data_IF_719794790935
#
_entry.id   IF_719794790935
#
_cell.length_a   1.000
_cell.length_b   1.000
_cell.length_c   1.000
_cell.angle_alpha   90.00
_cell.angle_beta   90.00
_cell.angle_gamma   90.00
#
_symmetry.space_group_name_H-M   'P 1'
#
loop_
_entity.id
_entity.type
_entity.pdbx_description
1 polymer ?
#
# COMPACT_ATOMS: atom_id res chain seq x y z
N UNK A 1 -3.27 7.20 10.32
CA UNK A 1 -3.79 7.26 9.02
C UNK A 1 -5.28 8.10 9.44
N UNK A 2 -5.70 9.10 9.41
CA UNK A 2 -6.79 9.61 9.39
C UNK A 2 -7.98 9.09 8.73
N UNK A 3 -8.03 9.07 7.23
CA UNK A 3 -8.86 8.34 6.54
C UNK A 3 -8.50 6.50 5.86
N UNK A 4 -8.60 5.35 5.54
CA UNK A 4 -8.63 4.32 5.32
C UNK A 4 -8.55 4.88 3.62
N UNK A 5 -9.10 5.52 3.00
CA UNK A 5 -8.96 5.72 1.86
C UNK A 5 -9.22 7.40 1.26
N UNK A 6 -8.51 7.93 0.39
CA UNK A 6 -8.11 9.18 -0.29
C UNK A 6 -9.63 9.34 -1.41
N UNK A 7 -10.60 10.09 -0.78
CA UNK A 7 -11.71 9.69 -1.73
C UNK A 7 -11.43 11.30 -2.99
N UNK A 8 -10.32 10.53 -4.27
CA UNK A 8 -10.05 11.13 -5.01
C UNK A 8 -11.50 12.11 -5.70
N UNK A 9 -12.69 11.42 -5.64
CA UNK A 9 -13.77 12.69 -6.92
C UNK A 9 -14.86 13.18 -5.69
N UNK A 10 -14.14 13.13 -3.88
CA UNK A 10 -15.33 13.97 -3.62
C UNK A 10 -14.58 15.23 -3.21
N UNK A 11 -12.96 15.04 -3.34
CA UNK A 11 -12.45 16.70 -2.47
C UNK A 11 -11.12 16.24 -3.25
N UNK A 12 -10.53 17.24 -3.19
CA UNK A 12 -9.05 17.50 -3.45
C UNK A 12 -8.32 17.06 -2.50
N UNK A 13 -7.42 16.12 -2.43
CA UNK A 13 -6.29 15.61 -1.99
C UNK A 13 -5.21 15.98 -1.85
N UNK A 14 -4.73 16.60 -0.43
CA UNK A 14 -3.78 17.22 -0.63
C UNK A 14 -2.16 15.90 -0.86
N UNK A 15 -1.05 16.37 -1.02
CA UNK A 15 -0.31 15.69 -1.43
C UNK A 15 0.65 15.27 0.07
N UNK A 16 0.38 15.77 1.04
CA UNK A 16 0.89 15.28 2.18
C UNK A 16 -0.16 14.37 2.61
N UNK A 17 -1.42 14.32 2.45
CA UNK A 17 -2.04 13.23 2.61
C UNK A 17 -1.84 11.79 2.02
N UNK A 18 -0.81 11.51 0.54
CA UNK A 18 -0.97 10.91 0.03
C UNK A 18 0.50 10.50 0.60
N UNK A 19 1.33 11.07 1.34
CA UNK A 19 2.85 10.77 1.70
C UNK A 19 2.34 10.56 3.10
N UNK A 20 1.20 10.26 3.74
CA UNK A 20 0.76 10.05 5.22
C UNK A 20 0.53 8.70 4.64
N UNK A 21 -0.12 8.12 3.76
CA UNK A 21 -0.91 6.96 3.06
C UNK A 21 0.40 6.07 2.23
N UNK A 22 1.46 6.59 1.81
CA UNK A 22 2.76 5.93 1.22
C UNK A 22 3.52 5.16 2.80
N UNK A 23 3.82 6.44 3.64
CA UNK A 23 4.18 6.64 4.70
C UNK A 23 3.93 4.96 5.99
N UNK A 24 2.39 5.28 6.17
CA UNK A 24 2.00 3.86 6.95
C UNK A 24 2.40 2.92 6.15
N UNK A 25 1.89 2.48 5.06
CA UNK A 25 2.34 1.44 4.47
C UNK A 25 4.02 0.56 4.54
N UNK A 26 4.58 1.55 3.85
CA UNK A 26 6.23 1.59 4.60
C UNK A 26 6.57 1.14 5.88
N UNK A 27 5.88 2.16 7.40
CA UNK A 27 6.01 1.72 8.20
C UNK A 27 5.65 0.32 8.57
N UNK A 28 4.07 0.41 8.36
CA UNK A 28 3.99 -1.00 9.10
C UNK A 28 4.48 -2.13 8.44
N UNK A 29 4.97 -2.57 6.79
CA UNK A 29 5.99 -3.22 6.14
C UNK A 29 7.55 -3.24 7.61
N UNK A 30 8.17 -2.21 7.48
CA UNK A 30 8.87 -2.05 8.65
C UNK A 30 9.14 -3.09 10.24
N UNK A 31 7.52 -2.48 10.69
CA UNK A 31 6.71 -3.66 11.73
C UNK A 31 6.65 -5.27 11.46
N UNK A 32 6.33 -5.61 10.41
CA UNK A 32 6.56 -6.67 10.02
C UNK A 32 7.87 -7.62 9.94
N UNK A 33 9.04 -6.96 9.16
CA UNK A 33 10.66 -7.25 9.13
C UNK A 33 10.66 -7.48 10.43
N UNK A 34 10.73 -6.42 11.64
CA UNK A 34 11.26 -6.36 13.14
C UNK A 34 10.74 -7.49 13.58
N UNK A 35 9.56 -8.27 13.70
CA UNK A 35 8.97 -9.08 13.80
C UNK A 35 9.21 -10.42 13.72
N UNK A 36 9.59 -10.68 12.36
CA UNK A 36 10.48 -11.67 11.78
C UNK A 36 11.78 -11.65 12.01
N UNK A 37 12.38 -10.89 11.96
CA UNK A 37 13.76 -10.33 12.78
C UNK A 37 13.93 -11.21 13.88
N UNK A 38 12.80 -11.10 14.86
CA UNK A 38 12.48 -11.31 16.48
C UNK A 38 12.07 -12.77 16.58
N UNK A 39 11.71 -13.31 15.44
CA UNK A 39 11.72 -14.48 15.02
C UNK A 39 9.91 -14.59 15.16
N UNK A 40 8.83 -14.00 15.58
CA UNK A 40 7.63 -13.47 15.68
C UNK A 40 6.77 -13.77 14.22
N UNK A 41 7.28 -14.75 14.13
CA UNK A 41 6.24 -15.00 12.14
C UNK A 41 4.98 -14.53 12.61
N UNK A 42 4.28 -15.33 13.37
CA UNK A 42 2.84 -15.18 13.21
C UNK A 42 2.19 -13.39 13.48
N UNK A 43 3.20 -13.00 14.59
CA UNK A 43 2.46 -11.36 14.45
C UNK A 43 2.71 -10.37 13.28
N UNK A 44 3.81 -11.16 12.56
CA UNK A 44 4.37 -10.59 11.14
C UNK A 44 3.40 -11.23 9.93
N UNK A 45 2.95 -12.09 10.14
CA UNK A 45 1.79 -12.43 9.09
C UNK A 45 0.51 -11.57 9.46
N UNK A 46 -0.29 -11.58 10.63
CA UNK A 46 -1.33 -10.38 10.77
C UNK A 46 -0.87 -9.15 10.12
N UNK A 47 0.37 -8.31 9.97
CA UNK A 47 0.35 -7.28 10.09
C UNK A 47 0.44 -7.00 8.62
N UNK A 48 0.77 -8.45 7.57
CA UNK A 48 0.19 -8.66 5.96
C UNK A 48 -0.67 -8.47 5.71
N UNK A 49 -1.95 -9.22 6.66
CA UNK A 49 -2.81 -9.31 6.75
C UNK A 49 -3.73 -7.97 6.43
N UNK A 50 -2.80 -7.18 8.06
CA UNK A 50 -3.68 -5.81 8.18
C UNK A 50 -3.68 -4.77 6.67
N UNK A 51 -2.20 -4.84 6.64
CA UNK A 51 -1.76 -4.10 5.40
C UNK A 51 -2.76 -4.04 4.10
N UNK A 52 -2.80 -5.60 3.83
CA UNK A 52 -3.73 -5.79 2.16
C UNK A 52 -4.76 -6.01 2.40
N UNK A 53 -5.55 -5.91 3.50
CA UNK A 53 -6.87 -5.65 3.88
C UNK A 53 -7.72 -4.17 3.70
N UNK A 54 -6.50 -3.71 4.00
CA UNK A 54 -6.35 -1.79 3.51
C UNK A 54 -6.32 -1.78 2.00
N UNK A 55 -5.09 -2.10 1.84
CA UNK A 55 -4.72 -2.17 -0.16
C UNK A 55 -6.09 -2.62 -0.53
N UNK A 56 -6.45 -3.44 -0.48
CA UNK A 56 -8.07 -4.10 -1.47
C UNK A 56 -8.79 -3.38 -1.01
N UNK A 57 -9.40 -2.52 0.12
CA UNK A 57 -10.21 -1.39 0.09
C UNK A 57 -9.97 -0.38 -1.01
N UNK A 58 -8.71 -0.09 -0.47
CA UNK A 58 -8.71 1.27 -1.66
C UNK A 58 -8.55 0.79 -3.27
N UNK A 59 -8.08 0.26 -3.34
CA UNK A 59 -7.85 -0.51 -4.46
C UNK A 59 -8.92 -0.62 -5.23
N UNK A 60 -9.66 -1.56 -4.37
CA UNK A 60 -11.55 -1.67 -5.12
C UNK A 60 -12.22 -0.47 -5.06
N UNK A 61 -11.94 0.92 -4.47
CA UNK A 61 -11.97 2.47 -4.47
C UNK A 61 -11.61 2.56 -5.53
N UNK A 62 -10.26 2.65 -5.88
CA UNK A 62 -9.91 3.33 -7.46
C UNK A 62 -10.40 2.51 -8.58
N UNK A 63 -10.63 1.52 -8.44
CA UNK A 63 -11.09 1.02 -9.54
C UNK A 63 -12.47 0.95 -10.20
N UNK A 64 -12.60 2.20 -9.64
CA UNK A 64 -14.52 2.29 -10.08
C UNK A 64 -14.18 3.37 -11.74
N UNK A 65 -14.41 2.98 -12.65
CA UNK A 65 -15.05 3.97 -14.22
C UNK A 65 -14.33 5.18 -13.91
N UNK A 66 -15.21 6.27 -12.75
CA UNK A 66 -15.70 7.04 -12.45
C UNK A 66 -14.56 7.77 -12.27
N UNK A 67 -13.46 7.53 -11.67
CA UNK A 67 -12.25 7.70 -11.05
C UNK A 67 -11.16 7.45 -12.11
N UNK A 68 -11.31 6.89 -13.17
CA UNK A 68 -10.39 6.97 -13.99
C UNK A 68 -9.88 8.11 -14.63
N UNK A 69 -10.51 8.83 -15.13
CA UNK A 69 -9.87 10.17 -15.63
C UNK A 69 -9.11 11.19 -14.57
N UNK A 70 -9.72 10.83 -13.13
CA UNK A 70 -9.78 12.20 -12.04
C UNK A 70 -8.24 11.06 -11.83
N UNK A 71 -7.92 10.09 -11.85
CA UNK A 71 -6.60 9.58 -10.83
C UNK A 71 -5.30 9.44 -12.39
N UNK A 72 -5.58 9.34 -13.48
CA UNK A 72 -4.78 9.81 -15.32
C UNK A 72 -4.46 11.00 -15.12
N UNK A 73 -5.38 12.35 -14.40
CA UNK A 73 -5.01 13.32 -14.79
C UNK A 73 -3.89 14.22 -13.79
N UNK A 74 -3.53 13.53 -12.47
CA UNK A 74 -2.91 13.71 -11.77
C UNK A 74 -1.52 12.36 -11.47
N UNK A 75 -0.36 13.13 -11.64
CA UNK A 75 0.57 12.24 -11.33
C UNK A 75 0.92 11.31 -9.86
N UNK A 76 0.59 11.78 -9.20
CA UNK A 76 0.28 11.93 -7.75
C UNK A 76 -0.80 10.41 -7.54
N UNK A 77 -1.62 10.68 -7.81
CA UNK A 77 -3.04 9.69 -8.02
C UNK A 77 -2.98 8.84 -8.54
N UNK A 78 -2.24 8.70 -9.72
CA UNK A 78 -1.97 7.79 -10.61
C UNK A 78 -0.29 6.72 -10.11
N UNK A 79 0.37 7.39 -9.86
CA UNK A 79 1.60 6.62 -9.01
C UNK A 79 1.02 5.65 -7.85
N UNK A 80 0.02 6.64 -6.72
CA UNK A 80 -0.17 5.65 -5.64
C UNK A 80 -0.83 4.54 -5.87
N UNK A 81 -2.07 4.80 -6.64
CA UNK A 81 -3.06 4.04 -7.41
C UNK A 81 -1.95 2.67 -8.05
N UNK A 82 -0.78 2.91 -8.83
CA UNK A 82 -0.18 1.74 -9.54
C UNK A 82 0.45 1.08 -8.75
N UNK A 83 1.42 1.88 -7.52
CA UNK A 83 1.64 1.17 -6.45
C UNK A 83 0.46 0.02 -5.55
N UNK A 84 -0.20 0.38 -5.44
CA UNK A 84 -1.52 -0.69 -4.64
C UNK A 84 -1.80 -1.65 -5.94
N UNK A 85 -1.73 -1.61 -7.05
CA UNK A 85 -2.51 -2.34 -7.98
C UNK A 85 -1.34 -3.44 -7.79
N UNK A 86 -0.22 -3.10 -7.96
CA UNK A 86 1.30 -3.72 -8.59
C UNK A 86 1.54 -4.60 -7.35
N UNK A 87 1.46 -3.96 -6.30
CA UNK A 87 1.71 -4.91 -4.63
C UNK A 87 0.65 -6.02 -4.78
N UNK A 88 -0.10 -5.64 -4.86
CA UNK A 88 -1.77 -6.85 -4.76
C UNK A 88 -1.70 -7.93 -5.63
N UNK A 89 -0.71 -7.80 -7.28
CA UNK A 89 -0.48 -8.63 -8.09
C UNK A 89 0.71 -9.17 -7.97
N UNK A 90 1.39 -8.89 -7.62
CA UNK A 90 2.93 -9.62 -7.06
C UNK A 90 2.74 -10.46 -6.01
N UNK A 91 1.99 -10.08 -4.99
CA UNK A 91 2.38 -10.98 -3.25
C UNK A 91 1.69 -12.45 -3.96
N UNK A 92 2.61 -13.82 -3.73
CA UNK A 92 2.30 -14.70 -4.28
C UNK A 92 2.05 -15.33 -2.35
N UNK A 93 1.67 -16.50 -2.33
CA UNK A 93 1.43 -17.30 -1.59
C UNK A 93 1.16 -16.53 0.00
N UNK A 94 -0.02 -15.54 0.14
CA UNK A 94 -0.06 -14.71 0.89
C UNK A 94 -0.05 -14.87 2.23
N UNK A 95 -0.84 -16.48 2.64
CA UNK A 95 -0.51 -17.27 4.10
C UNK A 95 0.66 -17.88 4.22
N UNK A 96 1.44 -18.27 3.34
CA UNK A 96 3.12 -18.52 3.40
C UNK A 96 3.46 -17.48 4.53
N UNK A 97 4.17 -18.89 5.69
CA UNK A 97 5.67 -17.42 5.81
C UNK A 97 7.11 -17.68 5.05
N UNK A 98 7.09 -18.90 4.02
CA UNK A 98 8.42 -18.84 3.44
C UNK A 98 8.33 -17.60 2.41
N UNK A 99 7.19 -16.92 2.22
CA UNK A 99 6.95 -15.85 1.58
C UNK A 99 6.50 -14.74 2.25
N UNK A 100 6.23 -14.57 3.64
CA UNK A 100 6.40 -13.49 4.00
C UNK A 100 7.31 -12.48 4.08
N UNK A 101 8.90 -12.83 4.23
CA UNK A 101 9.15 -11.77 4.06
C UNK A 101 9.43 -11.16 2.66
N UNK A 102 9.43 -11.79 1.49
CA UNK A 102 9.27 -11.18 0.08
C UNK A 102 8.29 -10.49 -0.39
N UNK A 103 6.66 -10.85 0.41
CA UNK A 103 5.48 -10.13 0.36
C UNK A 103 5.66 -8.25 1.02
N UNK A 104 6.37 -8.44 2.25
CA UNK A 104 6.43 -7.48 3.10
C UNK A 104 7.84 -6.54 2.40
N UNK A 105 8.45 -7.07 1.86
CA UNK A 105 9.46 -6.53 0.46
C UNK A 105 8.76 -5.74 -0.35
N UNK A 106 8.12 -6.54 -1.27
CA UNK A 106 7.11 -6.16 -2.51
C UNK A 106 6.87 -4.55 -1.88
N UNK A 107 5.89 -4.71 -0.40
CA UNK A 107 5.03 -3.30 -0.23
C UNK A 107 5.87 -1.96 -0.21
N UNK A 108 6.67 -2.69 0.55
CA UNK A 108 8.39 -1.35 0.57
C UNK A 108 8.57 -0.79 -0.80
N UNK A 109 9.23 -1.84 -1.42
CA UNK A 109 9.97 -1.58 -2.70
C UNK A 109 8.73 -0.89 -4.01
N UNK A 110 7.62 -1.46 -3.95
CA UNK A 110 6.56 -0.49 -5.00
C UNK A 110 6.26 0.57 -4.16
N UNK A 111 6.34 0.48 -2.98
CA UNK A 111 5.96 2.11 -2.90
C UNK A 111 7.18 3.33 -2.75
N UNK A 112 7.95 2.92 -2.51
CA UNK A 112 9.17 3.46 -2.61
C UNK A 112 9.42 4.05 -4.10
N UNK A 113 9.16 3.00 -5.25
CA UNK A 113 9.68 2.86 -6.65
C UNK A 113 8.44 3.74 -7.08
N UNK A 114 7.32 4.00 -7.01
CA UNK A 114 6.21 4.61 -7.42
C UNK A 114 6.42 6.11 -6.88
N UNK A 115 6.40 6.24 -5.77
CA UNK A 115 6.48 7.32 -4.69
C UNK A 115 7.77 8.51 -4.49
N UNK A 116 8.90 7.91 -4.66
CA UNK A 116 9.79 8.61 -4.03
C UNK A 116 9.66 10.14 -4.36
N UNK A 117 9.41 10.68 -5.47
CA UNK A 117 9.31 11.79 -5.90
C UNK A 117 8.32 13.27 -5.14
N UNK A 118 7.40 11.87 -4.24
CA UNK A 118 6.66 12.86 -3.21
C UNK A 118 7.27 12.28 -1.50
N UNK A 119 7.98 11.42 -1.32
CA UNK A 119 8.54 11.41 -0.44
C UNK A 119 9.77 12.83 0.40
#
# INVERSE_FOLDING_TARGET
MKNKILEFDKRKIEIEEIKQHVKFYIDKSNEGFKLLSDGNKKDAMEVLKEIRDIMKLENKYYNKSKLEDVILSKKEYNNYCSALRDILAHQINTNSYDNLSSNLYDIEDYMMYYCAYIL
#
